data_IF_233302435654
#
_entry.id   IF_233302435654
#
_cell.length_a   1.000
_cell.length_b   1.000
_cell.length_c   1.000
_cell.angle_alpha   90.00
_cell.angle_beta   90.00
_cell.angle_gamma   90.00
#
_symmetry.space_group_name_H-M   'P 1'
#
loop_
_entity.id
_entity.type
_entity.pdbx_description
1 polymer ?
#
# COMPACT_ATOMS: atom_id res chain seq x y z
N UNK A 1 10.84 -60.72 2.83
CA UNK A 1 11.42 -59.57 3.21
C UNK A 1 11.47 -58.24 2.27
N UNK A 2 11.40 -57.19 2.62
CA UNK A 2 11.67 -56.09 2.04
C UNK A 2 9.97 -55.52 0.73
N UNK A 3 9.62 -54.32 0.98
CA UNK A 3 9.60 -53.32 1.25
C UNK A 3 8.57 -51.87 1.40
N UNK A 4 7.94 -51.51 2.70
CA UNK A 4 7.27 -50.98 3.03
C UNK A 4 7.60 -49.17 2.99
N UNK A 5 7.08 -49.05 1.95
CA UNK A 5 8.05 -47.30 2.26
C UNK A 5 7.32 -46.85 0.65
N UNK A 6 5.89 -46.06 0.84
CA UNK A 6 5.34 -45.66 -0.20
C UNK A 6 3.95 -45.35 0.14
N UNK A 7 3.13 -44.09 1.19
CA UNK A 7 3.72 -42.92 0.50
C UNK A 7 3.20 -41.37 1.52
N UNK A 8 4.11 -41.60 2.45
CA UNK A 8 4.46 -40.45 3.09
C UNK A 8 4.22 -39.31 3.20
N UNK A 9 4.41 -38.88 1.62
CA UNK A 9 5.01 -37.42 1.41
C UNK A 9 3.56 -37.26 0.40
N UNK A 10 2.28 -36.59 0.74
CA UNK A 10 1.51 -36.05 0.21
C UNK A 10 0.51 -35.21 1.05
N UNK A 11 1.46 -34.37 2.02
CA UNK A 11 1.22 -33.33 3.06
C UNK A 11 1.47 -32.43 2.90
N UNK A 12 2.67 -32.03 2.53
CA UNK A 12 3.32 -30.91 2.37
C UNK A 12 3.61 -29.86 1.46
N UNK A 13 2.27 -30.14 0.06
CA UNK A 13 2.71 -28.87 -0.84
C UNK A 13 0.91 -27.83 -1.03
N UNK A 14 0.39 -27.45 -0.04
CA UNK A 14 -0.87 -26.78 0.11
C UNK A 14 -0.67 -25.59 1.20
N UNK A 15 0.12 -24.94 1.69
CA UNK A 15 0.40 -23.65 1.90
C UNK A 15 1.30 -23.05 0.98
N UNK A 16 -0.02 -22.37 -0.15
CA UNK A 16 -0.04 -21.31 -1.12
C UNK A 16 -0.51 -20.46 -0.10
N UNK A 17 0.51 -19.47 0.35
CA UNK A 17 1.01 -18.51 0.85
C UNK A 17 0.81 -17.00 0.04
N UNK A 18 -0.77 -16.98 -0.25
CA UNK A 18 -1.55 -15.55 -0.10
C UNK A 18 -0.80 -14.71 0.63
N UNK A 19 0.52 -14.34 -0.05
CA UNK A 19 1.37 -12.75 0.61
C UNK A 19 0.01 -12.10 -0.14
N UNK A 20 -0.86 -11.31 0.24
CA UNK A 20 -1.61 -10.07 0.54
C UNK A 20 -0.74 -9.23 0.84
N UNK A 21 0.15 -8.36 -0.58
CA UNK A 21 0.72 -7.24 -0.25
C UNK A 21 -0.13 -6.47 1.00
N UNK A 22 0.51 -6.56 2.74
CA UNK A 22 0.57 -5.74 3.25
C UNK A 22 0.78 -3.77 2.16
N UNK A 23 -0.47 -3.72 1.57
CA UNK A 23 -0.50 -1.91 0.85
C UNK A 23 -0.74 -1.18 2.65
N UNK A 24 1.01 -1.28 3.26
CA UNK A 24 1.10 -0.10 3.86
C UNK A 24 0.63 1.01 3.47
N UNK A 25 0.18 1.46 4.42
CA UNK A 25 -0.48 2.88 4.30
C UNK A 25 0.21 4.25 4.18
N UNK A 26 0.25 5.42 4.20
CA UNK A 26 0.83 6.48 3.68
C UNK A 26 1.98 6.83 4.89
N UNK A 27 2.94 6.97 4.83
CA UNK A 27 3.89 7.10 6.07
C UNK A 27 3.42 8.79 6.86
N UNK A 28 4.04 8.98 8.10
CA UNK A 28 3.27 10.02 9.01
C UNK A 28 3.04 11.74 8.19
N UNK A 29 4.84 11.35 7.33
CA UNK A 29 4.75 12.85 6.97
C UNK A 29 3.80 12.95 5.76
N UNK A 30 3.63 11.98 4.81
CA UNK A 30 2.76 12.36 3.60
C UNK A 30 1.13 11.82 3.71
N UNK A 31 0.63 11.66 5.30
CA UNK A 31 -0.33 11.44 5.99
C UNK A 31 -0.86 12.45 6.46
N UNK A 32 -0.13 13.71 7.29
CA UNK A 32 -0.16 15.00 7.92
C UNK A 32 -0.48 15.77 6.23
N UNK A 33 0.29 15.28 5.24
CA UNK A 33 0.27 16.65 3.88
C UNK A 33 -1.27 16.05 3.25
N UNK A 34 -2.01 14.68 3.05
CA UNK A 34 -2.82 14.10 2.54
C UNK A 34 -4.27 14.91 3.74
N UNK A 35 -4.06 14.70 4.87
CA UNK A 35 -4.83 15.59 5.63
C UNK A 35 -4.61 17.00 5.39
N UNK A 36 -4.09 17.96 5.41
CA UNK A 36 -4.05 19.73 5.14
C UNK A 36 -3.81 20.20 3.52
N UNK A 37 -3.11 18.92 3.01
CA UNK A 37 -2.80 19.81 1.24
C UNK A 37 -4.10 19.74 0.52
N UNK A 38 -3.84 20.98 -0.68
CA UNK A 38 -4.45 20.76 -1.93
C UNK A 38 -3.72 20.01 -2.97
N UNK A 39 -4.41 19.36 -4.11
CA UNK A 39 -3.81 18.77 -5.39
C UNK A 39 -2.61 19.90 -5.65
N UNK A 40 -1.21 19.52 -6.46
CA UNK A 40 -0.17 19.80 -6.59
C UNK A 40 0.38 20.28 -5.55
N UNK A 41 0.31 20.05 -4.71
CA UNK A 41 1.18 19.81 -3.42
C UNK A 41 2.57 19.23 -3.56
N UNK A 42 3.24 19.17 -3.53
CA UNK A 42 4.75 18.47 -3.38
C UNK A 42 5.52 17.97 -2.22
N UNK A 43 5.90 16.95 -1.59
CA UNK A 43 6.82 16.85 -0.28
C UNK A 43 7.49 15.67 -0.40
N UNK A 44 8.32 15.34 0.96
CA UNK A 44 9.17 14.24 1.35
C UNK A 44 8.59 13.15 1.97
N UNK A 45 8.50 11.93 1.58
CA UNK A 45 8.02 11.20 2.68
C UNK A 45 9.34 10.45 3.68
N UNK A 46 8.46 10.12 4.54
CA UNK A 46 9.64 10.10 5.75
C UNK A 46 11.78 9.28 5.31
N UNK A 47 11.10 8.83 4.38
CA UNK A 47 12.14 7.91 3.55
C UNK A 47 13.39 8.59 2.81
N UNK A 48 12.49 10.00 2.42
CA UNK A 48 13.43 10.87 1.91
C UNK A 48 12.85 10.82 0.31
N UNK A 49 11.71 10.26 -0.21
CA UNK A 49 11.47 10.28 -1.56
C UNK A 49 10.75 11.38 -2.05
N UNK A 50 10.53 11.92 -2.94
CA UNK A 50 9.72 13.21 -3.69
C UNK A 50 8.24 12.52 -3.97
N UNK A 51 7.28 13.28 -3.00
CA UNK A 51 5.79 12.58 -3.68
C UNK A 51 4.81 14.27 -4.06
N UNK A 52 3.84 13.31 -4.76
CA UNK A 52 3.16 14.88 -5.45
C UNK A 52 1.58 14.43 -4.98
N UNK A 53 1.19 15.05 -4.51
CA UNK A 53 -0.78 14.69 -4.58
C UNK A 53 -1.43 15.17 -5.97
N UNK A 54 -1.70 14.20 -6.58
CA UNK A 54 -1.74 14.38 -7.84
C UNK A 54 -3.66 14.93 -8.12
N UNK A 55 -4.35 14.05 -7.41
CA UNK A 55 -5.59 14.37 -7.99
C UNK A 55 -6.66 14.13 -6.74
N UNK A 56 -7.93 14.92 -6.44
CA UNK A 56 -8.96 14.59 -4.42
C UNK A 56 -9.77 14.14 -5.56
N UNK A 57 -10.33 12.95 -5.06
CA UNK A 57 -11.82 12.39 -4.92
C UNK A 57 -12.69 12.51 -3.66
N UNK A 58 -13.87 13.25 -3.26
CA UNK A 58 -14.34 13.19 -1.96
C UNK A 58 -16.05 12.80 -2.42
N UNK A 59 -16.44 12.12 -1.56
CA UNK A 59 -17.82 11.44 -1.18
C UNK A 59 -18.23 11.58 0.09
N UNK A 60 -19.66 11.67 0.22
CA UNK A 60 -19.72 11.55 1.39
C UNK A 60 -19.04 10.38 2.77
N UNK A 61 -18.68 9.85 1.98
CA UNK A 61 -18.16 8.38 2.80
C UNK A 61 -16.83 7.86 2.99
N UNK A 62 -16.22 8.45 1.66
CA UNK A 62 -14.64 8.86 1.42
C UNK A 62 -13.76 9.91 0.87
N UNK A 63 -12.66 9.99 1.55
CA UNK A 63 -11.89 11.70 0.55
C UNK A 63 -11.03 10.00 -0.05
N UNK A 64 -10.83 10.17 -1.05
CA UNK A 64 -9.59 9.19 -2.13
C UNK A 64 -8.60 10.41 -2.67
N UNK A 65 -7.23 9.94 -2.32
CA UNK A 65 -6.36 10.77 -3.03
C UNK A 65 -5.32 10.12 -3.70
N UNK A 66 -5.02 10.39 -4.94
CA UNK A 66 -3.89 9.78 -5.95
C UNK A 66 -2.83 10.69 -5.55
N UNK A 67 -1.56 9.61 -5.55
CA UNK A 67 -0.50 10.25 -5.18
C UNK A 67 0.77 9.57 -5.92
N UNK A 68 1.50 10.40 -6.86
CA UNK A 68 2.68 10.02 -7.47
C UNK A 68 4.03 9.97 -6.05
N UNK A 69 4.59 8.76 -6.20
CA UNK A 69 5.61 8.83 -5.68
C UNK A 69 7.25 8.61 -6.24
N UNK A 70 8.00 9.38 -6.37
CA UNK A 70 9.46 9.37 -7.14
C UNK A 70 10.38 8.65 -6.43
N UNK A 71 10.89 7.53 -7.15
CA UNK A 71 12.26 7.03 -6.94
C UNK A 71 13.31 6.46 -7.67
N UNK A 72 14.30 6.48 -7.18
CA UNK A 72 16.09 6.50 -8.20
C UNK A 72 15.58 5.41 -9.37
N UNK A 73 14.60 4.73 -9.47
CA UNK A 73 14.41 3.24 -10.21
C UNK A 73 12.93 3.19 -10.71
N UNK A 74 12.31 3.99 -10.08
CA UNK A 74 10.82 3.49 -10.21
C UNK A 74 9.72 4.77 -9.96
N UNK A 75 8.51 4.98 -11.01
CA UNK A 75 7.81 6.10 -10.52
C UNK A 75 6.39 5.20 -10.22
N UNK A 76 5.77 5.13 -8.97
CA UNK A 76 4.39 4.89 -8.38
C UNK A 76 3.65 5.52 -8.27
N UNK A 77 2.32 5.32 -8.59
CA UNK A 77 1.30 5.94 -8.22
C UNK A 77 0.24 5.36 -7.85
N UNK A 78 -0.05 5.69 -5.77
CA UNK A 78 -0.83 5.01 -5.56
C UNK A 78 -2.52 5.67 -5.20
N UNK A 79 -2.93 5.08 -4.46
CA UNK A 79 -4.94 5.63 -4.19
C UNK A 79 -4.47 5.83 -2.31
N UNK A 80 -4.61 6.63 -1.84
CA UNK A 80 -5.23 6.87 -0.34
C UNK A 80 -6.82 6.98 -0.07
N UNK A 81 -7.54 6.34 0.13
CA UNK A 81 -8.37 6.64 0.84
C UNK A 81 -8.85 6.69 2.21
N UNK A 82 -9.18 7.75 2.73
CA UNK A 82 -9.70 7.78 4.61
C UNK A 82 -11.46 7.93 4.46
N UNK A 83 -12.42 7.24 5.37
CA UNK A 83 -13.53 6.99 5.91
C UNK A 83 -13.44 8.69 7.07
N UNK A 84 -14.66 9.32 7.00
CA UNK A 84 -14.61 10.49 8.29
C UNK A 84 -14.72 10.17 9.18
N UNK A 85 -13.30 10.50 9.89
CA UNK A 85 -12.79 9.61 11.28
C UNK A 85 -11.83 8.76 11.46
N UNK A 86 -11.59 7.88 10.02
CA UNK A 86 -10.68 6.98 10.18
C UNK A 86 -9.55 7.32 9.60
N UNK A 87 -8.04 6.71 9.29
CA UNK A 87 -7.23 6.43 8.78
C UNK A 87 -7.07 6.29 7.27
N UNK A 88 -5.74 7.02 6.99
CA UNK A 88 -5.14 6.52 5.09
C UNK A 88 -4.99 5.36 5.10
N UNK A 89 -5.22 4.88 4.17
CA UNK A 89 -4.88 3.34 3.63
C UNK A 89 -5.38 3.12 1.79
#
# INVERSE_FOLDING_TARGET
MTRRTSFLVLVCVSLSACTAGLQEGPDAAMAAALDSQLDGFAGTTMTGLPFTIVDTAASDRQLCRVVSVESPTRFDVDTYCKSPGGSWS
#
